data_IF_408366041834
#
_entry.id   IF_408366041834
#
_cell.length_a   1.000
_cell.length_b   1.000
_cell.length_c   1.000
_cell.angle_alpha   90.00
_cell.angle_beta   90.00
_cell.angle_gamma   90.00
#
_symmetry.space_group_name_H-M   'P 1'
#
loop_
_entity.id
_entity.type
_entity.pdbx_description
1 polymer ?
#
# COMPACT_ATOMS: atom_id res chain seq x y z
N UNK A 1 6.43 -4.83 -28.85
CA UNK A 1 5.67 -5.73 -27.84
C UNK A 1 4.45 -6.87 -29.05
N UNK A 2 4.01 -5.85 -29.57
CA UNK A 2 2.41 -6.41 -30.33
C UNK A 2 2.98 -6.85 -31.41
N UNK A 3 4.21 -6.45 -31.98
CA UNK A 3 4.66 -7.90 -32.98
C UNK A 3 5.93 -8.99 -32.84
N UNK A 4 5.98 -9.05 -31.61
CA UNK A 4 7.11 -9.85 -31.32
C UNK A 4 7.06 -11.64 -31.96
N UNK A 5 8.16 -11.86 -32.26
CA UNK A 5 8.09 -13.20 -32.77
C UNK A 5 9.06 -14.12 -32.22
N UNK A 6 8.68 -15.32 -32.00
CA UNK A 6 9.15 -16.36 -30.79
C UNK A 6 10.83 -16.12 -31.14
N UNK A 7 11.47 -15.58 -32.22
CA UNK A 7 12.82 -16.12 -32.07
C UNK A 7 13.31 -14.60 -31.32
N UNK A 8 12.39 -13.11 -31.34
CA UNK A 8 12.95 -11.78 -30.43
C UNK A 8 12.32 -12.27 -29.32
N UNK A 9 11.74 -13.03 -28.89
CA UNK A 9 11.13 -13.25 -27.10
C UNK A 9 12.05 -14.09 -26.92
N UNK A 10 12.09 -15.56 -27.82
CA UNK A 10 13.58 -15.88 -26.62
C UNK A 10 14.78 -15.25 -26.72
N UNK A 11 14.96 -14.55 -27.50
CA UNK A 11 16.43 -13.76 -27.29
C UNK A 11 16.28 -12.85 -26.37
N UNK A 12 15.04 -11.96 -26.15
CA UNK A 12 14.80 -11.35 -25.04
C UNK A 12 15.01 -11.96 -23.33
N UNK A 13 14.36 -13.33 -23.51
CA UNK A 13 14.44 -14.51 -22.42
C UNK A 13 16.12 -14.78 -22.10
N UNK A 14 16.81 -14.71 -23.04
CA UNK A 14 18.12 -15.06 -23.02
C UNK A 14 18.92 -14.78 -22.01
N UNK A 15 18.25 -13.11 -22.06
CA UNK A 15 19.44 -12.07 -21.46
C UNK A 15 18.74 -11.62 -20.41
N UNK A 16 17.67 -12.46 -19.58
CA UNK A 16 16.79 -12.13 -18.84
C UNK A 16 17.59 -13.43 -17.27
N UNK A 17 17.46 -12.63 -15.86
CA UNK A 17 17.67 -13.18 -14.63
C UNK A 17 16.74 -13.49 -14.55
N UNK A 18 16.65 -14.69 -13.53
CA UNK A 18 15.61 -15.31 -12.13
C UNK A 18 15.66 -14.29 -11.61
N UNK A 19 14.50 -13.98 -11.31
CA UNK A 19 13.61 -13.20 -10.66
C UNK A 19 13.66 -13.36 -9.09
N UNK A 20 14.52 -13.37 -7.88
CA UNK A 20 14.21 -13.82 -6.55
C UNK A 20 12.93 -12.62 -6.15
N UNK A 21 12.83 -12.77 -4.80
CA UNK A 21 12.18 -12.25 -3.99
C UNK A 21 12.46 -12.00 -2.54
N UNK A 22 11.85 -11.14 -2.33
CA UNK A 22 12.28 -10.72 -0.47
C UNK A 22 12.04 -11.18 0.50
N UNK A 23 12.40 -12.51 1.26
CA UNK A 23 11.26 -12.55 2.51
C UNK A 23 12.37 -12.31 3.91
N UNK A 24 11.68 -11.20 4.25
CA UNK A 24 12.07 -10.63 5.39
C UNK A 24 13.32 -9.61 5.01
N UNK A 25 14.48 -9.98 6.07
CA UNK A 25 15.64 -9.15 5.17
C UNK A 25 16.30 -9.95 4.17
N UNK A 26 16.24 -11.16 3.45
CA UNK A 26 17.02 -11.91 3.24
C UNK A 26 16.45 -11.93 1.56
N UNK A 27 17.33 -11.90 0.54
CA UNK A 27 16.91 -12.09 -0.69
C UNK A 27 17.34 -13.44 -1.35
N UNK A 28 15.97 -14.46 -1.57
CA UNK A 28 15.82 -15.36 -1.61
C UNK A 28 15.06 -16.02 -3.50
N UNK A 29 15.82 -16.63 -3.82
CA UNK A 29 15.47 -17.27 -4.83
C UNK A 29 15.18 -19.01 -4.79
N UNK A 30 13.68 -19.04 -4.83
CA UNK A 30 12.86 -20.77 -4.67
C UNK A 30 11.69 -20.66 -5.82
N UNK A 31 11.91 -21.50 -6.83
CA UNK A 31 11.01 -21.51 -8.17
C UNK A 31 9.45 -22.01 -7.51
N UNK A 32 9.31 -22.40 -6.45
CA UNK A 32 8.65 -22.79 -5.80
C UNK A 32 7.74 -21.93 -5.44
N UNK A 33 7.73 -20.99 -5.22
CA UNK A 33 7.33 -19.43 -4.41
C UNK A 33 6.97 -18.45 -5.78
N UNK A 34 7.83 -18.22 -6.50
CA UNK A 34 8.18 -17.27 -7.58
C UNK A 34 9.42 -17.81 -8.66
N UNK A 35 8.66 -18.44 -9.43
CA UNK A 35 9.23 -18.87 -11.06
C UNK A 35 8.80 -17.57 -12.09
N UNK A 36 9.81 -16.43 -12.13
CA UNK A 36 9.32 -15.60 -12.86
C UNK A 36 11.17 -14.61 -13.43
N UNK A 37 11.31 -14.12 -14.63
CA UNK A 37 12.43 -13.79 -15.00
C UNK A 37 12.44 -12.02 -14.70
N UNK A 38 13.46 -11.71 -15.02
CA UNK A 38 13.67 -10.29 -14.91
C UNK A 38 14.85 -9.29 -15.78
N UNK A 39 14.59 -7.81 -16.17
CA UNK A 39 15.64 -6.80 -16.52
C UNK A 39 15.83 -5.83 -15.60
N UNK A 40 16.63 -5.68 -14.96
CA UNK A 40 16.57 -4.34 -14.19
C UNK A 40 16.82 -3.08 -15.25
N UNK A 41 16.95 -1.83 -14.44
CA UNK A 41 16.43 -0.65 -15.54
C UNK A 41 17.73 -0.79 -15.87
N UNK A 42 18.92 -0.76 -15.55
CA UNK A 42 20.13 -0.57 -16.40
C UNK A 42 20.37 -1.96 -17.62
N UNK A 43 19.77 -2.60 -17.75
CA UNK A 43 19.12 -3.54 -19.02
C UNK A 43 18.90 -3.34 -20.00
N UNK A 44 17.83 -2.50 -19.92
CA UNK A 44 16.60 -1.94 -21.12
C UNK A 44 16.78 -0.51 -20.81
N UNK A 45 15.64 -0.19 -22.28
CA UNK A 45 15.38 0.98 -22.34
C UNK A 45 13.99 1.04 -23.01
N UNK A 46 12.80 1.99 -22.60
CA UNK A 46 11.79 2.24 -22.71
C UNK A 46 11.20 3.31 -23.53
N UNK A 47 10.74 3.58 -25.08
CA UNK A 47 9.79 4.78 -25.49
C UNK A 47 9.19 4.70 -24.79
N UNK A 48 8.80 5.03 -23.39
CA UNK A 48 7.15 4.80 -23.28
C UNK A 48 7.28 6.24 -22.47
N UNK A 49 6.38 7.11 -22.75
CA UNK A 49 6.57 8.37 -22.26
C UNK A 49 5.09 8.53 -21.43
N UNK A 50 4.92 7.63 -20.46
CA UNK A 50 3.92 7.45 -19.24
C UNK A 50 2.50 9.49 -19.60
N UNK A 51 3.62 10.16 -19.06
CA UNK A 51 2.63 11.35 -19.16
C UNK A 51 1.95 11.76 -20.46
N UNK A 52 2.39 11.45 -21.57
CA UNK A 52 1.20 11.72 -22.83
C UNK A 52 0.59 10.57 -23.10
N UNK A 53 -0.23 9.61 -21.83
CA UNK A 53 -1.11 9.05 -21.69
C UNK A 53 -2.16 9.14 -20.47
N UNK A 54 -3.34 8.51 -20.63
CA UNK A 54 -4.09 8.85 -19.75
C UNK A 54 -4.10 8.12 -18.71
N UNK A 55 -3.36 7.32 -18.30
CA UNK A 55 -2.95 6.63 -17.48
C UNK A 55 -2.66 7.11 -16.14
N UNK A 56 -2.06 8.00 -16.10
CA UNK A 56 -1.70 8.88 -14.84
C UNK A 56 -2.87 9.73 -14.30
N UNK A 57 -3.51 10.21 -15.05
CA UNK A 57 -5.03 10.82 -15.27
C UNK A 57 -5.99 9.85 -14.35
N UNK A 58 -5.99 8.99 -15.06
CA UNK A 58 -7.06 7.44 -14.30
C UNK A 58 -6.81 7.23 -12.69
N UNK A 59 -5.05 6.96 -12.85
CA UNK A 59 -4.72 6.59 -11.53
C UNK A 59 -5.40 7.69 -10.20
N UNK A 60 -4.44 9.31 -10.57
CA UNK A 60 -4.94 10.13 -10.28
C UNK A 60 -6.49 10.51 -9.58
N UNK A 61 -7.83 10.33 -10.66
CA UNK A 61 -8.49 9.96 -10.44
C UNK A 61 -9.29 8.94 -9.66
N UNK A 62 -8.78 7.66 -9.77
CA UNK A 62 -9.39 6.40 -9.30
C UNK A 62 -8.70 6.43 -8.33
N UNK A 63 -7.82 6.54 -7.49
CA UNK A 63 -7.02 6.03 -6.67
C UNK A 63 -6.38 7.11 -5.46
N UNK A 64 -5.90 8.64 -6.08
CA UNK A 64 -5.61 9.60 -5.26
C UNK A 64 -6.42 10.60 -5.11
N UNK A 65 -7.14 10.83 -5.57
CA UNK A 65 -8.33 12.42 -5.97
C UNK A 65 -9.50 11.47 -5.92
N UNK A 66 -9.60 10.69 -4.29
CA UNK A 66 -11.34 9.92 -3.67
C UNK A 66 -11.62 11.43 -3.18
N UNK A 67 -10.99 12.82 -3.01
CA UNK A 67 -11.49 13.96 -2.37
C UNK A 67 -11.44 15.16 -3.10
N UNK A 68 -11.94 16.03 -3.08
CA UNK A 68 -11.66 17.17 -4.58
C UNK A 68 -10.77 18.29 -3.60
N UNK A 69 -10.67 18.56 -2.19
CA UNK A 69 -9.50 19.19 -1.80
C UNK A 69 -8.30 18.36 -1.22
N UNK A 70 -7.86 17.14 -1.45
CA UNK A 70 -6.62 16.20 -1.28
C UNK A 70 -6.53 16.38 -2.60
N UNK A 71 -5.67 16.99 -2.92
CA UNK A 71 -4.84 17.05 -4.80
C UNK A 71 -3.13 16.73 -4.13
N UNK A 72 -2.75 15.44 -4.57
CA UNK A 72 -1.85 15.56 -4.50
C UNK A 72 -1.12 14.69 -5.77
N UNK A 73 0.57 15.31 -6.39
CA UNK A 73 0.80 15.18 -7.52
C UNK A 73 1.58 13.35 -7.50
N UNK A 74 1.59 12.77 -8.55
CA UNK A 74 2.06 11.65 -8.40
C UNK A 74 3.26 11.49 -8.94
N UNK A 75 4.28 11.00 -8.52
CA UNK A 75 5.51 11.08 -9.25
C UNK A 75 5.44 9.56 -9.44
N UNK A 76 6.51 9.56 -10.33
CA UNK A 76 6.30 7.75 -11.08
C UNK A 76 7.84 7.38 -11.03
N UNK A 77 8.16 5.74 -10.79
CA UNK A 77 9.78 5.66 -10.68
C UNK A 77 9.38 4.52 -12.00
N UNK A 78 10.14 4.34 -12.85
CA UNK A 78 10.42 2.64 -13.30
C UNK A 78 10.46 1.80 -12.48
N UNK A 79 10.39 0.63 -12.53
CA UNK A 79 11.10 -0.20 -11.51
C UNK A 79 11.57 -1.50 -12.09
N UNK A 80 11.10 -1.82 -13.01
CA UNK A 80 11.65 -3.20 -13.43
C UNK A 80 10.68 -4.17 -14.46
N UNK A 81 11.07 -4.91 -15.19
CA UNK A 81 10.69 -5.54 -16.53
C UNK A 81 10.51 -6.47 -15.57
N UNK A 82 9.35 -7.48 -15.63
CA UNK A 82 8.98 -9.14 -15.47
C UNK A 82 8.64 -9.62 -16.40
N UNK A 83 8.82 -10.66 -17.23
CA UNK A 83 8.37 -11.72 -18.15
C UNK A 83 8.17 -13.18 -17.14
N UNK A 84 7.15 -13.65 -17.64
CA UNK A 84 6.47 -14.95 -17.02
C UNK A 84 6.00 -15.45 -18.40
N UNK A 85 7.41 -16.91 -18.50
CA UNK A 85 6.94 -17.71 -19.72
C UNK A 85 6.04 -18.65 -19.17
N UNK A 86 6.14 -19.94 -20.43
CA UNK A 86 4.87 -21.15 -19.65
C UNK A 86 5.61 -21.64 -18.67
N UNK A 87 4.81 -21.95 -17.23
CA UNK A 87 4.66 -22.13 -16.42
C UNK A 87 5.22 -21.29 -15.29
N UNK A 88 5.34 -20.05 -15.72
CA UNK A 88 6.08 -18.85 -14.27
C UNK A 88 4.68 -18.24 -13.75
N UNK A 89 4.94 -17.94 -12.53
CA UNK A 89 4.10 -17.62 -11.52
C UNK A 89 4.86 -16.96 -10.61
N UNK A 90 4.00 -15.96 -9.71
CA UNK A 90 4.60 -15.64 -8.41
C UNK A 90 3.13 -15.60 -7.21
N UNK A 91 3.64 -16.89 -6.44
CA UNK A 91 2.36 -16.69 -5.20
C UNK A 91 2.15 -15.37 -4.14
N UNK A 92 1.05 -15.15 -3.54
CA UNK A 92 0.48 -13.80 -2.94
C UNK A 92 1.53 -13.53 -2.22
N UNK A 93 2.03 -11.80 -2.24
CA UNK A 93 2.69 -11.28 -1.66
C UNK A 93 2.62 -9.76 -1.65
N UNK A 94 3.11 -9.04 -1.10
CA UNK A 94 2.74 -7.29 -1.14
C UNK A 94 4.06 -6.80 -1.40
N UNK A 95 4.44 -5.72 -2.00
CA UNK A 95 5.47 -4.63 -2.37
C UNK A 95 6.13 -4.65 -1.40
N UNK A 96 6.84 -4.88 -1.39
CA UNK A 96 8.21 -4.17 -0.20
C UNK A 96 8.32 -2.62 -0.41
N UNK A 97 7.93 -1.77 0.95
CA UNK A 97 8.10 -0.48 0.84
C UNK A 97 9.70 0.30 0.62
N UNK A 98 10.02 1.60 0.13
CA UNK A 98 10.83 1.68 -0.62
C UNK A 98 10.75 3.39 0.33
N UNK A 99 9.83 4.10 0.39
CA UNK A 99 9.73 5.41 1.02
C UNK A 99 8.88 5.46 1.53
N UNK A 100 8.34 6.10 2.65
CA UNK A 100 7.07 6.60 3.14
C UNK A 100 6.61 6.87 2.77
N UNK A 101 6.91 8.04 1.41
CA UNK A 101 5.49 8.48 0.31
C UNK A 101 5.33 7.26 -0.65
N UNK A 102 5.60 6.71 -0.75
CA UNK A 102 5.49 5.37 -1.69
C UNK A 102 4.09 5.16 -1.54
N UNK A 103 3.07 5.19 -2.44
CA UNK A 103 1.41 4.42 -2.01
C UNK A 103 1.25 3.44 -2.75
N UNK A 104 1.66 3.15 -3.97
CA UNK A 104 1.59 1.93 -4.51
C UNK A 104 2.00 1.90 -5.99
N UNK A 105 1.78 0.72 -6.61
CA UNK A 105 2.34 0.32 -7.99
C UNK A 105 1.48 0.15 -9.45
N UNK A 106 2.25 0.88 -10.62
CA UNK A 106 1.51 0.61 -11.27
C UNK A 106 2.16 -0.87 -12.37
N UNK A 107 1.40 -1.32 -12.88
CA UNK A 107 2.36 -2.87 -13.74
C UNK A 107 1.11 -2.51 -15.22
N UNK A 108 1.97 -2.45 -16.19
CA UNK A 108 2.42 -2.16 -17.70
C UNK A 108 2.03 -4.02 -17.90
N UNK A 109 1.27 -4.30 -18.87
CA UNK A 109 1.00 -5.20 -19.34
C UNK A 109 1.19 -5.05 -20.89
N UNK A 110 2.00 -5.48 -21.59
CA UNK A 110 2.51 -5.36 -23.19
C UNK A 110 1.58 -6.51 -23.51
N UNK A 111 1.18 -6.04 -25.16
CA UNK A 111 0.31 -6.81 -26.04
C UNK A 111 1.33 -8.29 -26.75
N UNK A 112 1.94 -9.06 -25.63
CA UNK A 112 2.84 -10.22 -26.25
C UNK A 112 1.54 -11.37 -26.14
N UNK A 113 1.62 -12.29 -27.22
CA UNK A 113 0.66 -13.48 -27.41
C UNK A 113 0.44 -14.05 -25.60
N UNK A 114 -0.16 -14.61 -24.41
CA UNK A 114 -0.20 -15.28 -23.32
C UNK A 114 -1.68 -16.00 -23.37
N UNK A 115 -1.45 -16.96 -22.70
CA UNK A 115 -3.25 -17.46 -21.68
C UNK A 115 -2.59 -17.46 -20.24
N UNK A 116 -3.34 -17.93 -19.15
CA UNK A 116 -3.10 -17.62 -18.15
C UNK A 116 -2.42 -16.18 -17.51
N UNK A 117 -1.14 -15.95 -16.55
CA UNK A 117 -0.51 -15.02 -16.09
C UNK A 117 -1.71 -13.83 -15.70
N UNK A 118 -3.24 -14.32 -15.21
CA UNK A 118 -3.84 -13.34 -14.29
C UNK A 118 -3.23 -12.89 -12.88
N UNK A 119 -3.82 -11.39 -12.85
CA UNK A 119 -3.08 -10.96 -11.86
C UNK A 119 -3.86 -11.02 -10.81
N UNK A 120 -3.75 -11.60 -9.54
CA UNK A 120 -5.19 -11.60 -8.44
C UNK A 120 -4.80 -10.55 -7.81
N UNK A 121 -5.70 -9.58 -7.17
CA UNK A 121 -5.47 -8.71 -6.19
C UNK A 121 -6.32 -8.86 -5.45
N UNK A 122 -5.59 -8.73 -3.89
CA UNK A 122 -6.37 -9.25 -2.83
C UNK A 122 -6.62 -8.26 -1.17
N UNK A 123 -7.36 -7.63 -0.82
CA UNK A 123 -7.69 -6.73 0.24
C UNK A 123 -8.99 -6.88 1.05
N UNK A 124 -8.17 -7.56 2.48
CA UNK A 124 -8.97 -7.63 3.55
C UNK A 124 -9.93 -8.62 2.79
N UNK A 125 -11.45 -8.69 2.71
CA UNK A 125 -12.62 -10.23 2.36
C UNK A 125 -12.49 -10.00 0.86
N UNK A 126 -12.27 -8.96 0.16
CA UNK A 126 -12.02 -8.60 -1.45
C UNK A 126 -11.19 -9.29 -2.37
N UNK A 127 -11.58 -9.55 -3.50
CA UNK A 127 -10.46 -10.14 -4.63
C UNK A 127 -10.93 -9.79 -6.10
N UNK A 128 -9.98 -9.21 -6.53
CA UNK A 128 -10.35 -8.95 -8.15
C UNK A 128 -9.11 -9.83 -8.60
N UNK A 129 -9.91 -10.17 -9.99
CA UNK A 129 -9.22 -10.78 -10.82
C UNK A 129 -8.91 -9.99 -12.25
N UNK A 130 -7.39 -10.12 -13.01
CA UNK A 130 -7.72 -9.31 -13.73
C UNK A 130 -6.76 -9.90 -15.37
N UNK A 131 -7.36 -10.43 -16.32
CA UNK A 131 -7.22 -11.08 -17.34
C UNK A 131 -6.81 -10.09 -18.02
N UNK A 132 -5.03 -10.01 -18.37
CA UNK A 132 -4.75 -8.99 -19.35
C UNK A 132 -4.56 -9.60 -20.52
N UNK A 133 -4.73 -11.11 -20.93
CA UNK A 133 -4.58 -11.71 -22.29
C UNK A 133 -5.95 -11.73 -22.70
N UNK A 134 -7.24 -11.77 -22.04
CA UNK A 134 -8.32 -10.98 -22.94
C UNK A 134 -8.83 -9.77 -22.87
N UNK A 135 -8.08 -8.95 -22.33
CA UNK A 135 -7.72 -7.55 -22.08
C UNK A 135 -7.32 -7.04 -23.58
N UNK A 136 -6.70 -8.21 -23.83
CA UNK A 136 -5.64 -7.06 -24.59
C UNK A 136 -6.18 -8.25 -26.18
N UNK A 137 -7.14 -8.81 -26.27
CA UNK A 137 -7.25 -9.95 -27.27
C UNK A 137 -8.10 -9.35 -28.35
N UNK A 138 -7.85 -8.15 -28.26
CA UNK A 138 -8.21 -7.12 -29.54
C UNK A 138 -7.00 -6.54 -30.17
N UNK A 139 -6.08 -6.43 -29.51
CA UNK A 139 -4.25 -5.73 -30.26
C UNK A 139 -3.95 -6.21 -30.95
N UNK A 140 -3.79 -5.26 -31.87
CA UNK A 140 -2.85 -5.76 -33.16
C UNK A 140 -1.71 -5.48 -32.86
N UNK A 141 -0.60 -6.03 -33.82
CA UNK A 141 0.45 -5.23 -34.65
C UNK A 141 0.51 -3.72 -34.90
N UNK A 142 -1.00 -3.55 -35.91
CA UNK A 142 -1.00 -1.87 -36.19
C UNK A 142 -1.88 -1.01 -35.64
N UNK A 143 -2.32 -1.82 -34.64
CA UNK A 143 -3.41 -1.43 -33.74
C UNK A 143 -2.70 -1.53 -32.28
N UNK A 144 -1.69 -1.32 -31.48
CA UNK A 144 -1.14 -2.04 -30.31
C UNK A 144 -2.02 -1.39 -29.06
N UNK A 145 -2.56 -1.65 -27.95
CA UNK A 145 -2.81 -1.42 -26.78
C UNK A 145 -2.34 -2.20 -25.78
N UNK A 146 -2.29 -1.31 -24.69
CA UNK A 146 -1.20 -1.65 -23.43
C UNK A 146 -2.89 -1.57 -22.26
N UNK A 147 -2.99 -2.62 -21.49
CA UNK A 147 -3.00 -2.96 -20.14
C UNK A 147 -2.29 -2.74 -19.12
N UNK A 148 -3.33 -1.86 -17.77
CA UNK A 148 -2.55 -1.45 -17.11
C UNK A 148 -3.59 -1.60 -15.82
N UNK A 149 -2.61 -1.93 -14.60
CA UNK A 149 -3.56 -1.83 -13.27
C UNK A 149 -2.47 -1.35 -12.32
N UNK A 150 -3.04 -0.41 -11.71
CA UNK A 150 -2.92 0.45 -10.33
C UNK A 150 -3.04 -0.40 -8.92
N UNK A 151 -2.38 -0.09 -8.35
CA UNK A 151 -2.85 -0.83 -6.59
C UNK A 151 -2.17 -0.41 -5.52
N UNK A 152 -2.30 0.41 -4.11
CA UNK A 152 -1.85 0.18 -3.28
C UNK A 152 -0.79 -0.98 -2.72
N UNK A 153 0.47 -0.37 -2.75
CA UNK A 153 1.43 -1.02 -2.48
C UNK A 153 1.66 -1.96 -1.41
N UNK A 154 0.28 -2.07 0.04
CA UNK A 154 -0.38 -2.40 0.88
C UNK A 154 -1.40 -3.81 0.26
N UNK A 155 -1.78 -4.10 -0.88
CA UNK A 155 -2.60 -4.91 -1.23
C UNK A 155 -2.05 -6.68 -1.85
N UNK A 156 -2.43 -7.29 -1.42
CA UNK A 156 -1.81 -8.63 -1.35
C UNK A 156 -2.06 -8.61 -3.03
N UNK A 157 -0.96 -9.42 -3.77
CA UNK A 157 -1.29 -9.64 -4.89
C UNK A 157 -0.31 -10.69 -6.10
N UNK A 158 -0.98 -11.90 -6.35
CA UNK A 158 -0.21 -12.88 -7.14
C UNK A 158 -0.31 -12.78 -8.41
N UNK A 159 0.39 -13.85 -9.47
CA UNK A 159 0.40 -13.82 -10.64
C UNK A 159 0.35 -15.38 -10.74
N UNK A 160 -0.94 -15.65 -11.47
CA UNK A 160 -1.13 -17.41 -11.95
C UNK A 160 -0.07 -17.85 -12.70
N UNK A 161 -0.19 -19.16 -13.09
CA UNK A 161 0.81 -19.70 -13.87
C UNK A 161 0.57 -19.61 -15.29
N UNK A 162 1.45 -18.93 -16.29
CA UNK A 162 1.47 -18.71 -17.72
C UNK A 162 1.56 -20.17 -18.18
N UNK A 163 0.06 -20.43 -18.94
CA UNK A 163 0.18 -21.45 -19.72
C UNK A 163 0.64 -21.53 -20.90
N UNK A 164 0.24 -20.58 -21.65
CA UNK A 164 1.35 -20.49 -22.93
C UNK A 164 1.66 -19.14 -22.99
N UNK A 165 2.58 -18.73 -24.26
CA UNK A 165 3.43 -18.01 -24.56
C UNK A 165 4.16 -17.07 -23.36
N UNK A 166 4.45 -15.85 -23.47
CA UNK A 166 5.05 -15.18 -22.32
C UNK A 166 3.78 -14.06 -21.92
N UNK A 167 3.61 -13.64 -20.42
CA UNK A 167 3.38 -12.33 -20.17
C UNK A 167 4.52 -11.51 -20.37
N UNK A 168 4.50 -9.96 -20.26
CA UNK A 168 5.54 -9.44 -20.35
C UNK A 168 5.22 -7.84 -19.56
N UNK A 169 5.27 -6.85 -18.31
CA UNK A 169 5.07 -6.46 -17.75
C UNK A 169 6.47 -5.46 -17.35
N UNK A 170 6.32 -3.76 -17.15
CA UNK A 170 6.45 -3.02 -16.57
C UNK A 170 6.21 -2.54 -15.69
N UNK A 171 6.69 -2.54 -14.59
CA UNK A 171 6.37 -2.08 -13.39
C UNK A 171 7.04 -0.40 -13.17
N UNK A 172 6.38 0.43 -12.32
CA UNK A 172 6.52 1.44 -12.09
C UNK A 172 6.06 1.57 -10.32
N UNK A 173 6.86 2.00 -9.23
CA UNK A 173 6.75 2.76 -8.22
C UNK A 173 5.53 3.37 -8.42
N UNK A 174 5.00 3.85 -7.25
CA UNK A 174 4.11 5.32 -7.41
C UNK A 174 3.96 5.66 -6.26
N UNK A 175 4.55 7.10 -6.24
CA UNK A 175 4.79 8.27 -5.29
C UNK A 175 3.66 9.33 -4.69
N UNK A 176 3.63 9.59 -4.22
CA UNK A 176 2.97 11.30 -3.69
C UNK A 176 3.98 11.99 -3.55
N UNK A 177 3.93 13.05 -4.28
CA UNK A 177 4.59 14.50 -4.71
C UNK A 177 4.30 15.25 -3.49
N UNK A 178 5.25 15.83 -2.92
CA UNK A 178 4.87 16.91 -1.71
C UNK A 178 4.23 18.21 -2.86
N UNK A 179 3.27 18.58 -2.76
CA UNK A 179 2.84 19.97 -3.54
C UNK A 179 3.52 21.19 -3.08
N UNK A 180 4.16 21.27 -4.23
CA UNK A 180 4.64 23.05 -3.95
C UNK A 180 3.19 23.87 -3.99
N UNK A 181 3.26 24.81 -3.09
CA UNK A 181 1.87 25.63 -2.98
C UNK A 181 1.46 26.01 -4.47
N UNK A 182 2.07 26.65 -5.52
CA UNK A 182 1.93 26.69 -6.70
C UNK A 182 1.67 25.70 -7.61
N UNK A 183 1.60 24.35 -7.35
CA UNK A 183 1.09 23.07 -8.07
C UNK A 183 -0.23 22.61 -7.77
N UNK A 184 -1.23 23.71 -7.16
CA UNK A 184 -2.54 23.10 -6.53
C UNK A 184 -3.81 22.69 -7.99
N UNK A 185 -3.47 21.35 -8.43
CA UNK A 185 -4.42 21.24 -9.84
C UNK A 185 -5.66 21.81 -9.41
N UNK A 186 -6.20 22.45 -10.38
CA UNK A 186 -7.54 22.81 -10.48
C UNK A 186 -8.97 21.62 -10.19
N UNK A 187 -9.54 22.95 -9.36
CA UNK A 187 -10.64 21.24 -8.12
C UNK A 187 -11.46 20.71 -9.62
N UNK A 188 -11.32 19.73 -9.75
CA UNK A 188 -12.51 19.18 -10.21
C UNK A 188 -13.90 19.06 -10.03
N UNK A 189 -14.71 19.48 -10.80
CA UNK A 189 -15.84 19.50 -10.35
C UNK A 189 -16.92 17.72 -9.91
N UNK A 190 -16.16 17.45 -8.82
CA UNK A 190 -16.51 15.85 -8.60
C UNK A 190 -16.79 15.77 -6.97
N UNK A 191 -17.03 17.04 -6.42
CA UNK A 191 -16.91 17.21 -5.13
C UNK A 191 -18.05 15.80 -4.70
N UNK A 192 -17.88 14.25 -4.27
CA UNK A 192 -18.52 13.51 -3.62
C UNK A 192 -18.72 13.76 -2.23
N UNK A 193 -19.92 13.77 -1.95
CA UNK A 193 -20.11 13.75 -0.71
C UNK A 193 -19.73 13.39 0.92
N UNK A 194 -18.61 12.92 -0.03
CA UNK A 194 -17.99 11.86 1.36
C UNK A 194 -17.46 12.75 2.31
N UNK A 195 -16.74 13.72 1.84
CA UNK A 195 -16.24 14.59 2.85
C UNK A 195 -17.12 15.25 3.55
N UNK A 196 -18.26 15.92 3.01
CA UNK A 196 -19.62 16.38 3.97
C UNK A 196 -20.13 15.66 4.69
N UNK A 197 -20.22 14.48 3.98
CA UNK A 197 -20.61 13.22 5.15
C UNK A 197 -19.82 13.08 6.14
N UNK A 198 -18.71 12.55 6.15
CA UNK A 198 -17.40 12.30 6.92
C UNK A 198 -17.57 13.38 8.39
N UNK A 199 -17.47 14.53 7.78
CA UNK A 199 -17.19 15.90 8.88
C UNK A 199 -18.92 15.92 9.32
N UNK A 200 -20.49 15.30 8.71
CA UNK A 200 -21.04 15.20 8.94
C UNK A 200 -21.45 14.21 10.67
N UNK A 201 -21.33 13.03 10.01
CA UNK A 201 -21.08 11.59 11.05
C UNK A 201 -20.14 12.27 12.16
N UNK A 202 -18.49 12.63 12.04
CA UNK A 202 -17.49 13.53 13.33
C UNK A 202 -18.38 14.14 14.00
N UNK A 203 -18.84 15.23 13.63
CA UNK A 203 -19.58 16.10 13.98
C UNK A 203 -20.81 15.61 15.10
N UNK A 204 -21.64 14.43 14.30
CA UNK A 204 -22.67 13.26 15.39
C UNK A 204 -22.03 13.07 16.38
N UNK A 205 -20.97 12.24 16.41
CA UNK A 205 -20.12 11.38 16.78
C UNK A 205 -19.56 12.64 18.47
N UNK A 206 -19.16 13.70 18.26
CA UNK A 206 -18.59 14.46 18.78
C UNK A 206 -19.60 15.13 19.80
N UNK A 207 -21.24 14.99 19.29
CA UNK A 207 -22.21 15.13 20.01
C UNK A 207 -22.84 14.41 21.07
N UNK A 208 -21.98 12.90 21.00
CA UNK A 208 -22.64 11.98 21.83
C UNK A 208 -22.29 12.48 23.30
N UNK A 209 -23.12 11.79 23.96
CA UNK A 209 -23.09 12.47 25.67
C UNK A 209 -21.72 11.89 26.48
N UNK A 210 -21.81 10.99 25.88
CA UNK A 210 -20.46 10.16 26.91
C UNK A 210 -19.04 11.29 26.47
N UNK A 211 -18.88 11.68 25.08
CA UNK A 211 -17.74 12.54 25.08
C UNK A 211 -18.29 13.76 25.32
N UNK A 212 -19.38 14.62 25.53
CA UNK A 212 -19.64 15.69 25.71
C UNK A 212 -19.63 15.74 27.57
N UNK A 213 -20.05 14.61 28.14
CA UNK A 213 -19.25 13.87 29.41
C UNK A 213 -18.33 14.40 30.54
N UNK A 214 -17.28 13.93 29.11
CA UNK A 214 -16.02 13.61 29.22
C UNK A 214 -15.53 12.47 29.81
N UNK A 215 -16.61 11.14 29.80
CA UNK A 215 -16.39 9.73 30.21
C UNK A 215 -15.77 9.47 28.68
N UNK A 216 -15.65 9.75 27.46
CA UNK A 216 -14.55 9.38 26.49
C UNK A 216 -13.35 10.88 26.61
N UNK A 217 -12.83 10.86 26.10
CA UNK A 217 -11.16 11.92 26.30
C UNK A 217 -10.19 11.56 25.36
N UNK A 218 -10.91 9.93 24.65
CA UNK A 218 -9.73 9.53 23.52
C UNK A 218 -10.26 9.13 21.95
N UNK A 219 -10.53 9.23 20.88
CA UNK A 219 -11.01 8.61 19.95
C UNK A 219 -10.11 8.30 19.62
N UNK A 220 -10.43 6.99 18.73
CA UNK A 220 -9.18 5.93 17.88
C UNK A 220 -10.07 5.57 16.53
N UNK A 221 -9.01 5.49 15.46
CA UNK A 221 -9.98 5.22 14.22
C UNK A 221 -8.15 4.05 13.74
N UNK A 222 -8.96 2.72 13.34
CA UNK A 222 -8.04 2.26 12.82
C UNK A 222 -8.29 2.38 11.40
N UNK A 223 -6.78 2.49 10.81
CA UNK A 223 -6.88 3.06 9.02
C UNK A 223 -7.25 1.61 7.81
N UNK A 224 -7.42 1.77 7.06
CA UNK A 224 -8.15 1.23 6.08
C UNK A 224 -6.82 0.93 5.53
N UNK A 225 -5.66 1.43 5.64
CA UNK A 225 -4.31 0.69 4.53
C UNK A 225 -3.29 0.55 5.64
N UNK A 226 -2.25 -0.15 5.17
CA UNK A 226 -0.97 -0.48 6.04
C UNK A 226 -0.23 0.29 5.80
N UNK A 227 1.17 0.97 6.68
CA UNK A 227 1.67 2.08 5.85
C UNK A 227 3.08 1.26 6.41
N UNK A 228 4.12 2.48 5.76
CA UNK A 228 5.42 1.44 5.96
C UNK A 228 5.93 1.98 7.43
N UNK A 229 6.05 1.44 8.54
CA UNK A 229 6.81 1.54 10.13
C UNK A 229 7.71 1.17 10.04
N UNK A 230 8.77 1.92 11.15
CA UNK A 230 10.08 1.52 10.92
C UNK A 230 9.99 0.34 12.21
N UNK A 231 10.94 -0.02 12.23
CA UNK A 231 10.89 -1.36 13.72
C UNK A 231 11.89 -0.68 15.01
N UNK A 232 11.58 -1.19 15.93
CA UNK A 232 12.18 -0.12 17.34
C UNK A 232 13.94 -0.44 17.31
N UNK A 233 14.12 0.71 17.70
CA UNK A 233 15.82 0.65 17.49
C UNK A 233 16.48 0.76 16.00
N UNK A 234 15.73 0.60 14.92
CA UNK A 234 15.90 0.92 13.23
C UNK A 234 15.65 2.13 12.83
N UNK A 235 16.64 2.47 11.63
CA UNK A 235 16.22 3.67 11.30
C UNK A 235 15.18 3.40 10.28
N UNK A 236 14.33 4.40 10.14
CA UNK A 236 13.34 4.71 9.11
C UNK A 236 12.09 5.22 9.74
N UNK A 237 11.01 5.68 8.57
CA UNK A 237 10.36 6.34 9.06
C UNK A 237 9.40 7.08 10.15
N UNK A 238 9.25 8.40 10.48
CA UNK A 238 8.51 8.77 11.49
C UNK A 238 7.01 8.55 11.15
N UNK A 239 6.21 7.79 12.26
CA UNK A 239 5.10 7.78 11.98
C UNK A 239 3.90 9.05 12.08
N UNK A 240 4.71 9.78 12.11
CA UNK A 240 4.01 11.42 12.63
C UNK A 240 3.85 11.73 11.08
N UNK A 241 5.20 11.82 10.29
CA UNK A 241 5.17 12.24 8.57
C UNK A 241 4.44 11.64 8.15
N UNK A 242 3.52 10.39 7.69
CA UNK A 242 3.36 9.70 7.41
C UNK A 242 1.83 10.35 7.22
N UNK A 243 1.64 11.31 8.13
CA UNK A 243 0.51 12.13 7.85
C UNK A 243 0.42 12.48 6.63
N UNK A 244 1.41 13.14 6.05
CA UNK A 244 1.10 13.71 4.79
C UNK A 244 1.06 12.48 3.38
N UNK A 245 1.28 11.20 3.98
CA UNK A 245 1.28 10.01 2.56
C UNK A 245 0.18 9.47 2.81
N UNK A 246 -0.78 9.37 3.86
CA UNK A 246 -1.90 8.80 3.87
C UNK A 246 -2.51 8.72 2.76
N UNK A 247 -3.58 7.08 2.89
CA UNK A 247 -3.88 6.91 1.45
C UNK A 247 -5.44 6.33 1.43
N UNK A 248 -6.38 7.38 0.52
CA UNK A 248 -7.61 7.11 0.24
C UNK A 248 -8.25 7.64 1.47
N UNK A 249 -9.42 6.97 1.64
CA UNK A 249 -10.29 7.22 3.26
C UNK A 249 -9.72 7.27 4.65
N UNK A 250 -8.48 7.24 4.60
CA UNK A 250 -7.48 7.31 5.87
C UNK A 250 -7.17 9.30 6.01
N UNK A 251 -6.46 9.24 4.64
CA UNK A 251 -6.53 10.56 4.32
C UNK A 251 -7.46 11.64 4.30
N UNK A 252 -8.86 11.43 4.11
CA UNK A 252 -9.63 12.09 4.45
C UNK A 252 -10.43 12.45 5.77
N UNK A 253 -10.09 11.25 6.42
CA UNK A 253 -10.68 11.28 7.80
C UNK A 253 -9.51 12.31 8.89
N UNK A 254 -8.11 11.93 8.82
CA UNK A 254 -7.49 12.91 9.00
C UNK A 254 -7.76 14.19 8.95
N UNK A 255 -7.68 14.56 7.50
CA UNK A 255 -8.06 16.15 7.50
C UNK A 255 -9.71 16.24 7.86
N UNK A 256 -10.97 15.41 8.10
CA UNK A 256 -12.05 16.12 8.40
C UNK A 256 -11.88 16.44 10.00
N UNK A 257 -10.65 15.39 10.76
CA UNK A 257 -10.71 15.50 11.51
C UNK A 257 -9.66 16.75 12.25
N UNK A 258 -8.63 17.57 11.61
CA UNK A 258 -8.17 18.47 11.09
C UNK A 258 -9.18 20.15 10.79
N UNK A 259 -10.14 20.21 9.87
CA UNK A 259 -11.08 20.50 9.69
C UNK A 259 -12.28 21.14 10.63
N UNK A 260 -12.17 20.11 12.10
CA UNK A 260 -12.99 20.16 13.20
C UNK A 260 -12.15 20.78 13.64
N UNK A 261 -11.54 21.53 13.81
CA UNK A 261 -10.30 21.60 14.67
C UNK A 261 -9.85 20.81 15.88
N UNK A 262 -9.97 19.56 15.55
CA UNK A 262 -9.18 18.14 16.37
C UNK A 262 -7.67 18.74 16.18
N UNK A 263 -6.81 17.50 16.94
CA UNK A 263 -6.03 17.46 17.10
C UNK A 263 -5.12 16.27 16.66
N UNK A 264 -5.50 16.05 15.41
CA UNK A 264 -5.14 14.07 15.47
C UNK A 264 -3.29 14.36 14.96
N UNK A 265 -3.40 12.95 15.75
CA UNK A 265 -1.96 12.45 15.55
C UNK A 265 -1.95 10.76 14.97
N UNK A 266 -0.94 10.37 14.39
CA UNK A 266 -0.51 9.08 13.93
C UNK A 266 -0.04 7.99 15.12
N UNK A 267 -0.29 6.85 15.10
CA UNK A 267 0.17 6.76 16.63
C UNK A 267 -0.04 4.63 15.79
N UNK A 268 0.99 3.83 16.57
CA UNK A 268 1.25 2.30 16.39
C UNK A 268 0.34 1.72 17.29
N UNK A 269 -0.91 1.05 17.25
CA UNK A 269 -1.55 0.25 18.46
C UNK A 269 -0.68 -0.88 18.68
N UNK A 270 -0.68 -1.28 19.87
CA UNK A 270 0.01 -2.50 20.18
C UNK A 270 -0.94 -2.99 21.26
N UNK A 271 -1.40 -4.19 20.89
CA UNK A 271 -2.51 -5.18 21.78
C UNK A 271 -1.64 -5.54 22.83
N UNK A 272 -2.13 -5.33 24.30
CA UNK A 272 -1.13 -5.92 25.20
C UNK A 272 -2.13 -7.61 25.71
N UNK A 273 -1.70 -8.02 26.78
CA UNK A 273 -1.95 -9.23 27.48
C UNK A 273 -3.16 -9.11 28.09
N UNK A 274 -3.84 -8.37 28.58
CA UNK A 274 -4.86 -8.13 29.49
C UNK A 274 -6.17 -6.89 28.72
N UNK A 275 -6.67 -7.31 28.00
CA UNK A 275 -7.90 -6.12 27.49
C UNK A 275 -7.14 -4.61 27.14
N UNK A 276 -6.37 -4.23 28.01
CA UNK A 276 -5.53 -3.43 27.74
C UNK A 276 -5.13 -2.76 25.99
N UNK A 277 -4.74 -1.73 25.74
CA UNK A 277 -3.56 -1.16 24.50
C UNK A 277 -2.57 -0.48 24.81
N UNK A 278 -1.71 -0.29 23.85
CA UNK A 278 -0.18 0.31 24.04
C UNK A 278 -0.38 1.13 22.50
N UNK A 279 -0.28 2.78 23.17
CA UNK A 279 0.12 3.75 21.75
C UNK A 279 1.61 3.90 21.98
N UNK A 280 2.31 3.97 20.55
CA UNK A 280 3.71 3.79 20.17
C UNK A 280 3.94 4.89 18.84
N UNK A 281 4.89 5.23 18.82
CA UNK A 281 5.64 5.97 17.67
C UNK A 281 6.45 4.91 16.63
N UNK A 282 6.64 3.78 17.51
CA UNK A 282 7.70 2.35 16.60
C UNK A 282 7.07 1.26 16.72
N UNK A 283 7.10 0.70 16.10
CA UNK A 283 7.10 -0.82 15.73
C UNK A 283 7.61 -1.83 16.86
N UNK A 284 7.60 -2.49 18.00
CA UNK A 284 7.69 -3.04 18.71
C UNK A 284 7.73 -4.54 18.28
N UNK A 285 8.84 -4.84 17.75
CA UNK A 285 9.15 -6.03 17.47
C UNK A 285 9.77 -7.08 18.76
N UNK A 286 8.62 -7.72 19.29
CA UNK A 286 8.78 -8.80 20.29
C UNK A 286 10.24 -9.77 19.39
N UNK A 287 11.17 -10.28 20.03
CA UNK A 287 12.37 -11.16 20.12
C UNK A 287 11.52 -12.80 19.56
N UNK A 288 11.90 -13.01 18.15
CA UNK A 288 11.40 -14.44 17.18
C UNK A 288 11.51 -15.55 18.56
N UNK A 289 9.79 -15.61 19.15
CA UNK A 289 9.16 -16.20 20.49
C UNK A 289 8.20 -16.03 20.93
N UNK A 290 7.65 -17.22 20.72
CA UNK A 290 6.09 -16.19 22.14
C UNK A 290 6.58 -15.32 23.23
N UNK A 291 6.30 -14.30 23.71
CA UNK A 291 6.38 -13.87 24.71
C UNK A 291 5.22 -14.57 25.62
N UNK A 292 5.49 -15.34 26.39
CA UNK A 292 4.27 -15.94 26.84
C UNK A 292 3.92 -15.13 28.31
N UNK A 293 4.84 -13.92 28.59
CA UNK A 293 4.40 -13.19 29.43
C UNK A 293 5.35 -12.09 29.51
N UNK A 294 5.12 -10.97 30.09
CA UNK A 294 5.90 -9.72 29.73
C UNK A 294 5.80 -8.74 28.79
N UNK A 295 4.98 -8.71 27.87
CA UNK A 295 4.34 -7.96 26.59
C UNK A 295 4.34 -6.31 27.06
N UNK A 296 3.69 -6.51 28.24
CA UNK A 296 2.96 -5.28 28.66
C UNK A 296 4.07 -4.67 29.34
N UNK A 297 5.22 -4.90 30.20
CA UNK A 297 6.61 -4.34 30.46
C UNK A 297 7.36 -3.93 29.76
N UNK A 298 7.33 -4.93 28.52
CA UNK A 298 8.25 -4.28 27.32
C UNK A 298 7.86 -3.25 26.48
N UNK A 299 6.54 -3.08 26.20
CA UNK A 299 6.07 -1.98 25.66
C UNK A 299 6.05 -0.67 26.50
N UNK A 300 6.07 -1.13 28.04
CA UNK A 300 5.98 0.31 29.48
C UNK A 300 7.81 0.69 29.30
N UNK A 301 8.48 0.09 29.38
CA UNK A 301 9.93 -0.01 29.15
C UNK A 301 10.34 0.70 27.93
N UNK A 302 9.70 -0.14 26.55
CA UNK A 302 9.90 1.16 25.26
C UNK A 302 9.21 2.12 25.11
N UNK A 303 9.00 2.91 26.17
CA UNK A 303 7.52 4.01 26.23
C UNK A 303 6.34 4.17 25.81
N UNK A 304 6.02 3.29 25.34
CA UNK A 304 4.67 3.11 25.17
C UNK A 304 3.60 3.75 25.78
N UNK A 305 2.67 4.54 25.08
CA UNK A 305 1.82 4.85 26.18
C UNK A 305 0.11 3.93 26.36
N UNK A 306 0.16 3.28 27.85
CA UNK A 306 -0.65 2.00 28.59
C UNK A 306 -1.98 3.09 28.32
N UNK A 307 -2.83 2.38 27.27
CA UNK A 307 -4.84 3.08 27.43
C UNK A 307 -5.45 2.56 28.48
N UNK A 308 -6.30 3.37 28.81
CA UNK A 308 -7.42 2.91 29.48
C UNK A 308 -8.82 3.06 29.01
N UNK A 309 -8.94 1.72 28.37
CA UNK A 309 -10.15 1.53 27.38
C UNK A 309 -11.43 1.96 27.66
N UNK A 310 -11.79 2.59 29.18
CA UNK A 310 -13.38 3.23 29.52
C UNK A 310 -13.10 4.75 29.12
N UNK A 311 -11.88 5.27 29.21
CA UNK A 311 -11.76 6.61 28.15
C UNK A 311 -11.97 6.47 26.95
N UNK A 312 -11.59 5.58 26.16
CA UNK A 312 -11.47 5.46 24.80
C UNK A 312 -12.57 4.92 24.11
N UNK A 313 -12.52 5.15 22.82
CA UNK A 313 -13.76 4.93 22.07
C UNK A 313 -12.95 4.71 20.47
N UNK A 314 -13.24 3.47 20.18
CA UNK A 314 -12.53 2.69 18.69
C UNK A 314 -13.83 3.22 17.48
N UNK A 315 -13.83 4.35 17.01
CA UNK A 315 -14.67 4.78 16.40
C UNK A 315 -14.90 3.96 14.92
N UNK A 316 -13.71 3.28 14.17
CA UNK A 316 -13.68 2.31 13.21
C UNK A 316 -12.43 1.41 13.83
N UNK A 317 -13.10 -0.30 13.33
CA UNK A 317 -12.12 -1.20 13.80
C UNK A 317 -10.66 -0.98 13.58
N UNK A 318 -10.26 -1.33 14.89
CA UNK A 318 -8.69 -1.42 14.46
C UNK A 318 -8.70 -2.69 13.96
N UNK A 319 -7.22 -2.19 12.81
CA UNK A 319 -7.34 -3.34 12.00
C UNK A 319 -6.46 -5.12 12.18
N UNK A 320 -6.70 -5.03 13.35
CA UNK A 320 -6.14 -6.47 14.29
C UNK A 320 -5.37 -6.09 15.27
N UNK A 321 -4.31 -7.29 15.80
CA UNK A 321 -3.05 -6.78 16.66
C UNK A 321 -1.88 -5.91 15.94
N UNK A 322 -1.07 -5.15 16.35
CA UNK A 322 -0.22 -4.43 16.06
C UNK A 322 0.48 -6.13 15.44
N UNK A 323 0.72 -6.41 14.28
CA UNK A 323 1.43 -7.40 13.92
C UNK A 323 0.05 -8.50 14.10
N UNK A 324 -0.42 -8.79 13.11
CA UNK A 324 -0.26 -10.11 11.99
C UNK A 324 1.28 -10.86 11.79
N UNK A 325 2.00 -11.41 12.69
CA UNK A 325 3.45 -11.70 12.46
C UNK A 325 2.76 -12.73 11.34
N UNK A 326 2.35 -13.07 10.63
CA UNK A 326 1.90 -14.10 10.01
C UNK A 326 3.14 -14.07 8.46
N UNK A 327 3.56 -13.32 7.62
CA UNK A 327 4.36 -13.00 7.20
C UNK A 327 5.77 -13.06 7.59
N UNK A 328 6.16 -13.97 7.28
CA UNK A 328 7.79 -13.70 6.39
C UNK A 328 7.31 -12.86 5.03
N UNK A 329 7.42 -11.71 5.31
CA UNK A 329 7.14 -10.93 4.23
C UNK A 329 7.66 -11.17 2.96
N UNK A 330 6.77 -12.35 2.24
CA UNK A 330 7.27 -12.26 0.92
C UNK A 330 6.97 -11.00 0.03
N UNK A 331 8.27 -10.10 -0.29
CA UNK A 331 8.38 -9.25 -0.91
C UNK A 331 8.59 -8.91 -2.21
N UNK A 332 8.84 -7.81 -2.78
CA UNK A 332 9.13 -8.01 -4.30
C UNK A 332 10.87 -7.91 -4.13
N UNK A 333 11.37 -7.54 -3.16
CA UNK A 333 12.81 -7.37 -2.48
C UNK A 333 12.92 -7.54 -0.86
N UNK A 334 14.02 -7.66 -0.49
CA UNK A 334 14.33 -7.89 1.06
C UNK A 334 14.15 -6.33 1.29
N UNK A 335 14.61 -5.69 2.19
CA UNK A 335 14.71 -4.49 2.98
C UNK A 335 14.39 -4.67 4.52
N UNK A 336 15.43 -3.95 5.13
CA UNK A 336 15.74 -3.52 6.72
C UNK A 336 15.38 -2.26 7.32
N UNK A 337 14.61 -1.27 5.93
CA UNK A 337 14.06 -0.62 7.10
C UNK A 337 12.94 -0.14 7.38
N UNK A 338 12.04 -0.64 6.62
CA UNK A 338 10.47 -0.74 7.23
C UNK A 338 9.74 -2.20 6.67
N UNK A 339 8.78 -2.47 7.48
CA UNK A 339 7.10 -2.81 6.97
C UNK A 339 5.83 -2.50 6.81
N UNK A 340 5.31 -3.15 6.73
CA UNK A 340 3.71 -2.72 6.77
C UNK A 340 3.40 -2.82 8.35
N UNK A 341 2.91 -1.70 8.81
CA UNK A 341 2.47 -1.77 9.94
C UNK A 341 0.98 -1.21 9.88
N UNK A 342 0.11 -1.45 11.14
CA UNK A 342 -0.82 -1.51 11.28
C UNK A 342 -1.26 0.03 11.96
N UNK A 343 -1.60 1.56 11.89
CA UNK A 343 -1.49 2.62 12.41
C UNK A 343 -2.69 2.56 12.55
N UNK A 344 -3.03 3.66 13.50
CA UNK A 344 -4.54 4.54 14.29
C UNK A 344 -4.25 5.91 13.74
N UNK A 345 -4.98 6.68 13.67
CA UNK A 345 -4.93 8.03 13.88
C UNK A 345 -5.78 8.58 15.55
N UNK A 346 -5.56 9.03 16.24
CA UNK A 346 -5.72 9.29 17.87
C UNK A 346 -5.89 10.81 17.69
N UNK A 347 -6.92 11.03 18.29
CA UNK A 347 -7.66 12.18 18.82
C UNK A 347 -8.14 12.40 20.05
N UNK A 348 -7.21 13.28 21.20
CA UNK A 348 -7.50 13.53 22.44
C UNK A 348 -8.28 14.71 22.64
N UNK A 349 -9.46 14.73 23.41
CA UNK A 349 -10.50 15.65 23.36
C UNK A 349 -10.09 16.25 24.59
N UNK A 350 -10.37 17.77 24.11
CA UNK A 350 -8.87 18.50 25.36
C UNK A 350 -10.55 18.84 26.59
N UNK A 351 -10.33 18.76 27.71
CA UNK A 351 -11.46 19.29 28.52
C UNK A 351 -11.58 20.78 28.49
N UNK A 352 -12.35 21.53 27.41
CA UNK A 352 -12.47 22.94 27.43
C UNK A 352 -12.24 23.93 28.84
#
# INVERSE_FOLDING_TARGET
>A
MANVTEGQLNSLISVCEAAAFGRGTETVLDESYRKALKLDLSQFSIPLDLASTPILHRIQQDLVDTDTTLRRHIRTEPYKLNIYDKGAFFKPHKDTPRAENMFGSLVIVFPTPHKGGELILTEKDQSWTFDAAQALSNSTPTEPELAFVAFYSDVTHEVRPVTSGARITLTFNLYFEDSTPESDLPAIPRVTDQSLTMKTAMTELLAEPRIVDGSVNTLCFGLSHSYPVKRDKEPGYDVQELSRYLKGSDALLFRVCKDLKLAPSLEVFHRGEEEFGYLGRDLLQPPYGEIESGLDELLEEGGMQKLDPSEMLWVTKSSGPGMKADYVAYGNEASLESVYGEICIVVHLEDD
#
